data_IF_096617301495
#
_entry.id   IF_096617301495
#
_cell.length_a   1.000
_cell.length_b   1.000
_cell.length_c   1.000
_cell.angle_alpha   90.00
_cell.angle_beta   90.00
_cell.angle_gamma   90.00
#
_symmetry.space_group_name_H-M   'P 1'
#
loop_
_entity.id
_entity.type
_entity.pdbx_description
1 polymer ?
#
# COMPACT_ATOMS: atom_id res chain seq x y z
N UNK A 1 -45.20 -1.29 14.25
CA UNK A 1 -45.15 0.01 12.90
C UNK A 1 -43.47 0.15 12.27
N UNK A 2 -43.21 -0.29 11.07
CA UNK A 2 -42.30 -0.10 9.92
C UNK A 2 -42.85 1.38 9.71
N UNK A 3 -41.76 2.48 10.55
CA UNK A 3 -41.82 3.72 10.32
C UNK A 3 -40.58 3.55 8.94
N UNK A 4 -41.27 4.34 7.65
CA UNK A 4 -40.89 5.02 6.77
C UNK A 4 -40.58 6.03 6.58
N UNK A 5 -39.66 6.20 5.88
CA UNK A 5 -39.03 7.89 5.27
C UNK A 5 -38.23 7.89 4.17
N UNK A 6 -38.63 8.87 3.30
CA UNK A 6 -38.48 9.47 2.27
C UNK A 6 -37.14 10.26 1.93
N UNK A 7 -36.01 9.34 1.39
CA UNK A 7 -34.58 9.75 1.12
C UNK A 7 -34.67 10.07 -0.46
N UNK A 8 -34.04 11.40 -0.67
CA UNK A 8 -33.64 12.19 -2.01
C UNK A 8 -32.14 11.93 -2.11
N UNK A 9 -31.42 11.56 -3.01
CA UNK A 9 -30.10 11.58 -3.12
C UNK A 9 -29.92 11.95 -4.36
N UNK A 10 -28.81 12.42 -4.95
CA UNK A 10 -28.33 12.40 -6.19
C UNK A 10 -27.40 11.37 -7.04
N UNK A 11 -28.21 10.53 -7.58
CA UNK A 11 -27.92 9.20 -7.96
C UNK A 11 -26.86 9.44 -9.23
N UNK A 12 -25.75 9.20 -9.67
CA UNK A 12 -24.91 9.42 -10.73
C UNK A 12 -25.28 8.58 -11.78
N UNK A 13 -25.43 9.08 -12.87
CA UNK A 13 -26.36 8.41 -14.56
C UNK A 13 -25.04 8.77 -15.56
N UNK A 14 -25.10 7.69 -16.16
CA UNK A 14 -24.03 7.87 -17.52
C UNK A 14 -24.89 8.19 -18.84
N UNK A 15 -24.62 9.30 -19.76
CA UNK A 15 -24.93 9.97 -20.85
C UNK A 15 -24.07 9.81 -21.94
N UNK A 16 -24.29 8.45 -22.82
CA UNK A 16 -23.87 8.34 -23.81
C UNK A 16 -23.05 9.70 -24.81
N UNK A 17 -22.20 9.75 -25.02
CA UNK A 17 -21.56 10.78 -26.06
C UNK A 17 -21.36 10.07 -27.48
N UNK A 18 -21.18 8.94 -27.46
CA UNK A 18 -20.55 8.11 -28.83
C UNK A 18 -20.64 8.88 -29.83
N UNK A 19 -21.86 9.25 -30.18
CA UNK A 19 -22.30 9.80 -31.65
C UNK A 19 -22.37 11.39 -31.36
N UNK A 20 -21.47 12.18 -30.32
CA UNK A 20 -21.43 13.27 -30.56
C UNK A 20 -19.97 14.16 -31.68
N UNK A 21 -19.32 12.87 -31.76
CA UNK A 21 -18.00 13.16 -32.29
C UNK A 21 -16.62 14.12 -30.97
N UNK A 22 -17.68 14.38 -29.82
CA UNK A 22 -16.66 15.48 -29.04
C UNK A 22 -16.16 13.94 -28.27
N UNK A 23 -14.99 13.99 -27.22
CA UNK A 23 -14.37 13.75 -26.35
C UNK A 23 -14.16 13.87 -25.15
N UNK A 24 -13.68 13.47 -23.75
CA UNK A 24 -14.33 13.65 -22.69
C UNK A 24 -12.89 13.65 -21.56
N UNK A 25 -13.21 14.10 -20.19
CA UNK A 25 -12.19 13.40 -19.19
C UNK A 25 -12.93 12.95 -18.23
N UNK A 26 -13.17 12.02 -17.72
CA UNK A 26 -13.89 11.06 -16.51
C UNK A 26 -12.61 11.20 -15.94
N UNK A 27 -12.85 11.40 -14.30
CA UNK A 27 -12.07 10.97 -13.42
C UNK A 27 -12.69 9.88 -12.87
N UNK A 28 -12.11 8.42 -12.67
CA UNK A 28 -12.43 7.15 -12.30
C UNK A 28 -12.92 7.31 -10.86
N UNK A 29 -11.60 8.23 -10.31
CA UNK A 29 -11.68 7.95 -8.78
C UNK A 29 -13.24 8.89 -8.01
N UNK A 30 -13.30 9.88 -8.35
CA UNK A 30 -14.26 11.14 -8.39
C UNK A 30 -16.02 10.35 -9.17
N UNK A 31 -15.97 9.83 -10.49
CA UNK A 31 -17.01 9.23 -10.79
C UNK A 31 -17.63 10.86 -11.61
N UNK A 32 -16.88 11.63 -11.72
CA UNK A 32 -17.37 13.00 -12.40
C UNK A 32 -16.69 13.08 -13.77
N UNK A 33 -17.59 14.02 -14.72
CA UNK A 33 -17.38 14.60 -15.71
C UNK A 33 -16.21 15.70 -15.20
N UNK A 34 -14.93 15.74 -15.89
CA UNK A 34 -13.71 17.06 -15.53
C UNK A 34 -13.92 17.90 -16.95
N UNK A 35 -13.69 17.27 -17.63
CA UNK A 35 -13.91 18.58 -19.15
C UNK A 35 -14.61 17.91 -19.79
N UNK A 36 -15.99 18.77 -20.85
CA UNK A 36 -16.50 17.95 -21.94
C UNK A 36 -17.11 19.57 -22.56
N UNK A 37 -16.97 19.81 -23.68
CA UNK A 37 -16.35 19.02 -24.44
C UNK A 37 -15.09 18.80 -24.65
N UNK A 38 -14.19 17.76 -24.52
CA UNK A 38 -12.69 17.71 -25.05
C UNK A 38 -12.15 17.46 -26.10
N UNK A 39 -10.94 18.01 -27.03
CA UNK A 39 -10.35 18.09 -28.31
C UNK A 39 -9.59 16.34 -27.91
N UNK A 40 -9.19 15.98 -26.59
CA UNK A 40 -7.95 15.15 -26.36
C UNK A 40 -8.95 14.03 -26.77
N UNK A 41 -8.71 13.10 -27.86
CA UNK A 41 -8.76 11.54 -27.73
C UNK A 41 -8.20 10.70 -27.82
N UNK A 42 -6.81 11.09 -27.24
CA UNK A 42 -5.63 9.57 -26.08
C UNK A 42 -5.89 10.27 -24.42
N UNK A 43 -5.74 8.89 -23.98
CA UNK A 43 -5.76 9.38 -22.66
C UNK A 43 -4.24 9.14 -22.17
N UNK A 44 -2.88 8.85 -22.79
CA UNK A 44 -1.72 9.53 -22.87
C UNK A 44 -1.25 11.10 -22.78
N UNK A 45 -2.46 11.73 -23.53
CA UNK A 45 -2.12 12.99 -23.61
C UNK A 45 -3.20 13.84 -22.50
N UNK A 46 -3.59 13.34 -21.75
CA UNK A 46 -5.05 13.75 -20.68
C UNK A 46 -4.09 15.04 -19.66
N UNK A 47 -2.76 14.91 -19.70
CA UNK A 47 -1.73 15.61 -18.72
C UNK A 47 -1.65 17.26 -19.52
N UNK A 48 -2.68 17.36 -20.97
CA UNK A 48 -2.65 18.53 -21.58
C UNK A 48 -4.15 18.89 -21.99
N UNK A 49 -4.72 18.15 -20.57
CA UNK A 49 -6.25 18.45 -20.79
C UNK A 49 -6.45 20.35 -19.95
N UNK A 50 -7.43 21.22 -20.78
CA UNK A 50 -8.05 22.39 -19.52
C UNK A 50 -7.95 21.59 -18.06
N UNK A 51 -9.03 20.54 -17.80
CA UNK A 51 -8.76 20.49 -16.49
C UNK A 51 -7.55 20.29 -15.77
N UNK A 52 -7.29 19.98 -16.33
CA UNK A 52 -5.49 19.83 -15.83
C UNK A 52 -4.46 21.06 -15.10
N UNK A 53 -3.66 21.16 -14.12
CA UNK A 53 -2.93 22.01 -13.50
C UNK A 53 -1.42 21.84 -14.32
N UNK A 54 -0.83 22.59 -14.12
CA UNK A 54 0.83 22.46 -14.50
C UNK A 54 1.50 21.44 -13.71
N UNK A 55 0.62 21.20 -12.18
CA UNK A 55 1.65 20.05 -11.83
C UNK A 55 0.99 18.48 -12.15
N UNK A 56 0.25 18.63 -12.79
CA UNK A 56 -0.64 17.34 -13.59
C UNK A 56 -1.87 16.84 -12.36
N UNK A 57 -2.32 17.70 -12.02
CA UNK A 57 -3.58 17.62 -10.58
C UNK A 57 -4.51 18.47 -11.29
N UNK A 58 -6.02 17.30 -11.48
CA UNK A 58 -7.15 18.19 -11.81
C UNK A 58 -7.59 19.26 -10.91
N UNK A 59 -8.11 20.57 -11.79
CA UNK A 59 -8.86 21.22 -11.07
C UNK A 59 -10.32 21.44 -10.84
N UNK A 60 -10.67 20.32 -11.32
CA UNK A 60 -12.42 20.52 -11.38
C UNK A 60 -12.96 19.37 -10.61
N UNK A 61 -12.04 18.05 -10.06
CA UNK A 61 -12.52 16.99 -9.58
C UNK A 61 -12.18 17.66 -8.07
N UNK A 62 -12.64 17.28 -6.88
CA UNK A 62 -13.12 17.78 -5.52
C UNK A 62 -11.54 16.92 -5.05
N UNK A 63 -11.34 15.65 -5.52
CA UNK A 63 -9.82 15.24 -4.41
C UNK A 63 -8.71 15.69 -5.82
N UNK A 64 -8.68 16.79 -6.66
CA UNK A 64 -7.46 17.18 -7.42
C UNK A 64 -7.29 15.66 -8.17
N UNK A 65 -7.63 15.10 -8.57
CA UNK A 65 -6.81 13.19 -8.51
C UNK A 65 -5.59 13.86 -10.07
N UNK A 66 -4.81 13.27 -10.06
CA UNK A 66 -3.31 13.29 -11.07
C UNK A 66 -4.09 12.94 -11.89
N UNK A 67 -3.12 13.42 -13.55
CA UNK A 67 -4.15 13.01 -14.87
C UNK A 67 -4.30 11.71 -15.32
N UNK A 68 -3.24 10.68 -14.87
CA UNK A 68 -3.48 9.79 -14.88
C UNK A 68 -4.81 8.41 -14.87
N UNK A 69 -5.39 9.01 -13.74
CA UNK A 69 -6.59 8.26 -13.44
C UNK A 69 -8.13 8.90 -13.86
N UNK A 70 -7.61 9.93 -15.52
CA UNK A 70 -8.78 10.75 -15.98
C UNK A 70 -8.34 10.10 -17.54
N UNK A 71 -9.39 9.42 -17.88
CA UNK A 71 -9.76 8.28 -19.28
C UNK A 71 -10.75 9.10 -20.01
N UNK A 72 -10.63 9.28 -21.59
CA UNK A 72 -11.40 9.35 -22.50
C UNK A 72 -12.49 8.23 -22.82
N UNK A 73 -14.16 8.62 -22.23
CA UNK A 73 -15.09 7.31 -22.20
C UNK A 73 -15.96 8.02 -22.93
N UNK A 74 -16.66 6.83 -23.48
CA UNK A 74 -18.00 6.97 -24.19
C UNK A 74 -19.37 7.51 -23.31
N UNK A 75 -19.07 8.27 -22.20
CA UNK A 75 -20.41 8.35 -21.29
C UNK A 75 -19.54 9.91 -20.55
N UNK A 76 -20.51 11.06 -20.43
CA UNK A 76 -20.26 11.95 -19.25
C UNK A 76 -20.95 11.54 -18.15
N UNK A 77 -20.91 11.78 -17.15
CA UNK A 77 -21.72 11.68 -15.93
C UNK A 77 -22.57 12.95 -15.76
N UNK A 78 -23.73 12.79 -15.60
CA UNK A 78 -25.12 13.25 -14.87
C UNK A 78 -25.13 12.88 -13.35
N UNK A 79 -26.03 13.74 -13.09
CA UNK A 79 -26.71 13.37 -11.53
C UNK A 79 -28.30 13.58 -11.50
N UNK A 80 -28.63 12.30 -11.91
CA UNK A 80 -30.38 12.77 -11.09
C UNK A 80 -30.65 12.56 -10.17
N UNK A 81 -31.80 13.69 -9.34
CA UNK A 81 -32.49 13.35 -7.99
C UNK A 81 -33.45 12.37 -8.10
N UNK A 82 -33.24 10.85 -6.85
CA UNK A 82 -34.13 10.17 -6.74
C UNK A 82 -34.66 10.52 -5.74
N UNK A 83 -35.88 9.90 -5.41
CA UNK A 83 -36.87 9.69 -3.99
C UNK A 83 -36.29 8.20 -3.75
N UNK A 84 -36.40 7.82 -2.80
CA UNK A 84 -36.99 6.42 -2.35
C UNK A 84 -37.46 6.31 -0.86
N UNK A 85 -38.29 5.43 -1.16
CA UNK A 85 -38.70 5.13 0.66
C UNK A 85 -38.10 3.89 1.07
N UNK A 86 -37.87 4.77 2.34
CA UNK A 86 -36.54 3.40 3.07
C UNK A 86 -37.59 3.22 4.69
N UNK A 87 -36.86 1.93 4.74
CA UNK A 87 -37.64 1.71 5.83
C UNK A 87 -36.47 1.96 7.19
N UNK A 88 -36.64 2.61 8.37
CA UNK A 88 -35.92 2.54 9.83
C UNK A 88 -34.72 0.93 9.96
N UNK A 89 -35.64 -0.30 9.94
CA UNK A 89 -35.00 -1.59 10.10
C UNK A 89 -34.39 -1.64 8.62
N UNK A 90 -34.52 -1.41 7.93
CA UNK A 90 -32.75 -1.29 6.60
C UNK A 90 -31.91 -1.04 6.99
N UNK A 91 -32.00 0.59 7.48
CA UNK A 91 -30.90 1.40 8.20
C UNK A 91 -30.13 0.77 9.45
N UNK A 92 -30.84 0.46 10.32
CA UNK A 92 -30.51 -0.68 11.45
C UNK A 92 -29.38 -1.94 10.96
N UNK A 93 -30.68 -2.54 9.95
CA UNK A 93 -30.12 -4.06 9.89
C UNK A 93 -28.37 -3.33 8.70
N UNK A 94 -28.23 -2.57 7.57
CA UNK A 94 -27.28 -1.75 6.82
C UNK A 94 -25.99 -1.42 8.12
N UNK A 95 -26.34 -0.80 9.23
CA UNK A 95 -25.68 -0.15 10.36
C UNK A 95 -25.15 -1.46 11.02
N UNK A 96 -25.77 -2.51 11.54
CA UNK A 96 -25.21 -3.96 12.04
C UNK A 96 -24.19 -4.68 11.75
N UNK A 97 -24.81 -5.00 10.12
CA UNK A 97 -23.73 -5.42 9.28
C UNK A 97 -22.65 -4.77 8.72
N UNK A 98 -22.34 -3.38 8.43
CA UNK A 98 -21.23 -2.74 8.69
C UNK A 98 -20.01 -2.53 9.96
N UNK A 99 -21.10 -2.64 10.94
CA UNK A 99 -20.34 -3.30 12.16
C UNK A 99 -19.42 -4.36 12.40
N UNK A 100 -20.19 -5.51 11.81
CA UNK A 100 -19.86 -6.40 12.07
C UNK A 100 -18.72 -6.70 11.12
N UNK A 101 -18.75 -6.34 10.24
CA UNK A 101 -17.97 -6.31 9.21
C UNK A 101 -16.45 -5.80 9.65
N UNK A 102 -16.69 -4.57 10.67
CA UNK A 102 -15.53 -4.52 11.02
C UNK A 102 -14.53 -4.54 11.89
N UNK A 103 -15.56 -4.97 12.96
CA UNK A 103 -15.23 -6.27 14.24
C UNK A 103 -14.27 -7.55 13.50
N UNK A 104 -14.99 -8.05 12.60
CA UNK A 104 -14.32 -9.43 11.57
C UNK A 104 -12.84 -8.37 11.27
N UNK A 105 -12.77 -7.58 10.85
CA UNK A 105 -11.09 -7.05 9.91
C UNK A 105 -10.09 -6.74 11.38
N UNK A 106 -10.46 -6.19 12.49
CA UNK A 106 -10.03 -5.31 13.94
C UNK A 106 -9.62 -6.95 13.87
N UNK A 107 -10.35 -7.80 14.26
CA UNK A 107 -10.02 -8.92 15.32
C UNK A 107 -8.69 -9.98 14.28
N UNK A 108 -9.07 -10.01 12.80
CA UNK A 108 -8.03 -10.85 12.28
C UNK A 108 -6.77 -9.79 12.14
N UNK A 109 -6.72 -8.53 12.10
CA UNK A 109 -5.21 -7.74 12.51
C UNK A 109 -4.83 -7.96 13.27
N UNK A 110 -5.68 -8.23 14.72
CA UNK A 110 -5.12 -8.32 16.35
C UNK A 110 -4.52 -9.80 16.29
N UNK A 111 -5.02 -10.80 15.63
CA UNK A 111 -4.67 -12.46 15.44
C UNK A 111 -3.32 -12.21 14.67
N UNK A 112 -3.18 -11.37 13.84
CA UNK A 112 -1.76 -11.47 12.43
C UNK A 112 -0.69 -10.40 13.72
N UNK A 113 -1.42 -9.45 14.07
CA UNK A 113 -0.21 -8.71 15.45
C UNK A 113 0.49 -9.78 16.28
N UNK A 114 -0.01 -10.44 16.77
CA UNK A 114 0.15 -11.76 17.76
C UNK A 114 0.87 -12.82 17.13
N UNK A 115 0.16 -13.27 16.49
CA UNK A 115 1.20 -14.39 15.11
C UNK A 115 2.87 -14.04 14.77
N UNK A 116 2.69 -12.18 14.60
CA UNK A 116 3.83 -11.51 14.27
C UNK A 116 4.96 -11.61 15.31
N UNK A 117 4.28 -10.77 16.48
CA UNK A 117 5.15 -11.20 17.91
C UNK A 117 5.63 -12.29 17.99
N UNK A 118 5.01 -13.42 18.11
CA UNK A 118 5.19 -14.96 18.34
C UNK A 118 6.86 -14.94 17.70
N UNK A 119 6.18 -15.23 16.08
CA UNK A 119 7.33 -15.32 15.25
C UNK A 119 9.05 -14.18 15.50
N UNK A 120 8.81 -13.18 15.86
CA UNK A 120 9.86 -12.33 16.13
C UNK A 120 10.79 -12.65 17.31
N UNK A 121 9.94 -13.18 18.57
CA UNK A 121 10.40 -14.08 19.33
C UNK A 121 11.41 -15.44 18.97
N UNK A 122 10.82 -16.32 18.16
CA UNK A 122 11.28 -17.40 17.86
C UNK A 122 12.67 -17.37 17.34
N UNK A 123 12.39 -15.54 15.93
CA UNK A 123 13.81 -15.73 15.25
C UNK A 123 14.57 -15.23 16.10
N UNK A 124 14.52 -13.97 17.03
CA UNK A 124 15.63 -14.01 18.34
C UNK A 124 16.46 -15.16 19.33
N UNK A 125 15.41 -15.90 19.49
CA UNK A 125 15.87 -17.28 19.93
C UNK A 125 16.99 -17.63 19.10
N UNK A 126 16.37 -18.04 18.08
CA UNK A 126 17.33 -18.86 17.05
C UNK A 126 18.83 -18.03 16.80
N UNK A 127 18.51 -16.91 16.44
CA UNK A 127 20.10 -15.72 16.34
C UNK A 127 20.79 -15.98 17.66
N UNK A 128 20.19 -15.82 18.75
CA UNK A 128 21.09 -16.10 19.92
C UNK A 128 21.42 -17.67 20.06
N UNK A 129 20.62 -18.62 19.87
CA UNK A 129 21.31 -19.91 19.80
C UNK A 129 22.26 -19.75 18.84
N UNK A 130 22.02 -19.64 17.55
CA UNK A 130 23.48 -18.95 16.41
C UNK A 130 24.56 -18.89 16.63
N UNK A 131 24.25 -17.29 17.84
CA UNK A 131 25.84 -17.14 17.97
C UNK A 131 26.19 -17.57 19.51
N UNK A 132 25.48 -18.68 20.58
CA UNK A 132 26.13 -19.09 21.10
C UNK A 132 26.83 -20.28 20.43
N UNK A 133 26.27 -20.88 19.25
CA UNK A 133 26.85 -22.40 18.79
C UNK A 133 28.04 -21.85 17.85
N UNK A 134 28.32 -20.39 17.55
CA UNK A 134 29.38 -19.79 16.61
C UNK A 134 30.61 -19.49 17.68
N UNK A 135 29.97 -19.06 18.87
CA UNK A 135 30.70 -18.87 20.02
C UNK A 135 31.94 -20.05 20.63
N UNK A 136 31.01 -21.26 20.72
CA UNK A 136 31.69 -22.36 21.03
C UNK A 136 32.13 -22.77 20.00
N UNK A 137 32.06 -23.00 18.50
CA UNK A 137 33.35 -23.31 17.27
C UNK A 137 34.46 -22.14 17.37
N UNK A 138 34.49 -20.84 17.80
CA UNK A 138 34.99 -20.18 17.97
C UNK A 138 36.36 -20.74 18.76
N UNK A 139 35.91 -21.10 20.73
CA UNK A 139 36.92 -21.27 21.17
C UNK A 139 37.34 -23.03 20.82
N UNK A 140 36.24 -24.16 20.36
CA UNK A 140 37.45 -24.81 19.96
C UNK A 140 37.42 -25.61 18.61
N UNK A 141 38.03 -24.33 17.68
CA UNK A 141 38.59 -24.47 16.74
C UNK A 141 39.88 -24.20 16.62
N UNK A 142 40.58 -25.47 16.06
CA UNK A 142 42.10 -25.04 16.24
C UNK A 142 43.00 -24.52 14.99
N UNK A 143 42.08 -23.54 14.07
CA UNK A 143 42.38 -22.57 13.36
C UNK A 143 41.03 -21.58 13.79
N UNK A 144 41.27 -19.96 13.78
CA UNK A 144 40.29 -19.13 14.34
C UNK A 144 39.23 -19.38 13.11
N UNK A 145 37.85 -19.07 13.58
CA UNK A 145 36.80 -18.56 12.34
C UNK A 145 37.05 -17.94 10.98
N UNK A 146 36.98 -17.93 9.61
CA UNK A 146 37.61 -16.75 8.98
C UNK A 146 36.65 -15.81 8.49
N UNK A 147 35.27 -16.20 9.75
CA UNK A 147 34.11 -15.19 8.75
C UNK A 147 33.88 -14.02 9.88
N UNK A 148 33.71 -13.28 9.73
CA UNK A 148 33.65 -11.91 10.81
C UNK A 148 31.69 -11.82 10.81
N UNK A 149 31.25 -11.26 12.07
CA UNK A 149 29.66 -11.06 11.90
C UNK A 149 29.16 -10.80 10.65
N UNK A 150 29.55 -9.61 10.24
CA UNK A 150 29.57 -8.79 8.75
C UNK A 150 29.39 -9.93 7.90
N UNK A 151 30.74 -10.62 7.44
CA UNK A 151 30.71 -11.62 6.27
C UNK A 151 29.60 -12.77 6.42
N UNK A 152 29.57 -13.47 7.59
CA UNK A 152 28.47 -14.11 8.15
C UNK A 152 27.32 -13.27 7.45
N UNK A 153 26.61 -12.31 7.57
CA UNK A 153 25.41 -11.76 6.96
C UNK A 153 25.51 -11.66 5.62
N UNK A 154 26.32 -11.39 5.05
CA UNK A 154 26.69 -11.82 3.60
C UNK A 154 26.57 -12.73 3.10
N UNK A 155 26.59 -13.89 3.63
CA UNK A 155 26.51 -15.40 3.09
C UNK A 155 24.82 -15.72 3.70
N UNK A 156 24.08 -14.80 4.68
CA UNK A 156 23.04 -15.31 5.00
C UNK A 156 21.91 -14.29 3.53
N UNK A 157 22.73 -13.08 2.83
CA UNK A 157 21.86 -12.00 1.88
C UNK A 157 22.24 -12.88 0.93
N UNK A 158 23.32 -14.05 0.15
CA UNK A 158 23.59 -14.51 -0.90
C UNK A 158 22.11 -15.60 -1.00
N UNK A 159 22.23 -16.39 0.69
CA UNK A 159 20.88 -17.21 0.46
C UNK A 159 19.88 -16.69 0.20
N UNK A 160 19.36 -15.60 0.55
CA UNK A 160 18.02 -14.81 0.43
C UNK A 160 17.86 -14.73 -1.58
N UNK A 161 19.50 -14.23 -1.59
CA UNK A 161 18.87 -13.97 -3.19
C UNK A 161 18.94 -15.47 -3.93
N UNK A 162 19.33 -16.03 -3.68
CA UNK A 162 19.54 -17.71 -4.62
C UNK A 162 18.23 -18.17 -4.35
N UNK A 163 17.57 -18.56 -2.78
CA UNK A 163 16.51 -19.06 -2.64
C UNK A 163 15.05 -18.62 -3.39
N UNK A 164 15.12 -17.19 -3.70
CA UNK A 164 13.88 -16.58 -3.62
C UNK A 164 12.86 -16.81 -3.69
N UNK A 165 12.63 -16.63 -2.18
CA UNK A 165 11.50 -17.52 -1.57
C UNK A 165 10.75 -16.16 -1.28
N UNK A 166 9.34 -16.28 -1.44
CA UNK A 166 8.11 -14.78 -1.02
C UNK A 166 8.86 -13.78 -0.22
N UNK A 167 8.86 -12.43 -0.52
CA UNK A 167 9.34 -11.85 0.40
C UNK A 167 10.70 -11.57 0.92
N UNK A 168 11.83 -12.07 0.24
CA UNK A 168 13.11 -11.97 -0.11
C UNK A 168 13.89 -10.78 -0.02
N UNK A 169 13.23 -9.89 -1.11
CA UNK A 169 13.70 -8.42 -0.98
C UNK A 169 13.67 -7.70 0.72
N UNK A 170 12.26 -7.88 1.59
CA UNK A 170 12.33 -7.61 2.59
C UNK A 170 12.92 -8.42 3.60
N UNK A 171 13.68 -9.12 3.35
CA UNK A 171 14.70 -9.56 4.37
C UNK A 171 15.76 -9.50 4.08
N UNK A 172 16.22 -9.22 2.77
CA UNK A 172 17.44 -8.87 2.47
C UNK A 172 17.81 -7.09 2.60
N UNK A 173 16.93 -6.07 2.79
CA UNK A 173 16.85 -5.12 3.23
C UNK A 173 17.21 -5.48 4.81
N UNK A 174 16.71 -5.66 5.45
CA UNK A 174 16.55 -6.06 7.00
C UNK A 174 17.82 -6.80 7.52
N UNK A 175 18.54 -7.94 6.57
CA UNK A 175 19.83 -8.25 6.78
C UNK A 175 21.11 -7.02 6.17
N UNK A 176 20.90 -6.15 5.05
CA UNK A 176 21.83 -4.97 5.37
C UNK A 176 21.80 -4.21 6.14
N UNK A 177 20.46 -3.96 6.81
CA UNK A 177 20.33 -2.62 8.02
C UNK A 177 21.30 -3.42 9.02
N UNK A 178 21.19 -4.98 9.51
CA UNK A 178 21.70 -5.12 10.71
C UNK A 178 23.09 -5.43 10.51
N UNK A 179 23.65 -5.40 9.04
CA UNK A 179 25.04 -5.68 8.56
C UNK A 179 25.95 -3.90 8.89
N UNK A 180 25.05 -2.92 8.59
CA UNK A 180 25.35 -1.78 8.75
C UNK A 180 26.02 -1.49 10.65
N UNK A 181 25.26 -1.82 11.10
CA UNK A 181 25.09 -1.49 12.82
C UNK A 181 26.29 -2.30 12.96
N UNK A 182 26.51 -3.51 12.48
CA UNK A 182 27.66 -4.31 13.18
C UNK A 182 28.31 -3.84 12.98
N UNK A 183 28.79 -3.19 11.49
CA UNK A 183 30.26 -2.61 11.15
C UNK A 183 30.94 -1.96 11.79
N UNK A 184 29.34 -0.86 12.09
CA UNK A 184 29.83 0.71 12.99
C UNK A 184 29.84 0.47 14.29
N UNK A 185 29.38 -0.79 15.07
CA UNK A 185 29.91 -1.25 16.39
C UNK A 185 31.65 -1.85 16.40
N UNK A 186 31.58 -2.69 15.16
CA UNK A 186 33.15 -3.33 15.50
C UNK A 186 34.19 -1.98 14.93
N UNK A 187 34.08 -0.71 14.57
CA UNK A 187 34.54 0.50 14.08
C UNK A 187 34.94 1.01 15.71
N UNK A 188 33.63 1.38 16.53
CA UNK A 188 33.76 1.94 16.99
C UNK A 188 34.56 0.90 18.18
N UNK A 189 34.32 -0.36 18.48
CA UNK A 189 34.96 -0.81 19.26
C UNK A 189 36.90 -1.08 19.54
N UNK A 190 37.09 -0.76 18.29
CA UNK A 190 38.44 -0.63 17.21
C UNK A 190 39.04 0.81 17.50
N UNK A 191 38.57 1.89 18.53
CA UNK A 191 38.90 3.08 18.30
C UNK A 191 39.15 3.55 17.59
N UNK A 192 38.34 3.72 16.30
CA UNK A 192 38.70 4.32 14.66
C UNK A 192 37.37 5.37 14.95
N UNK A 193 37.71 6.40 14.98
CA UNK A 193 37.13 8.15 14.94
C UNK A 193 36.13 7.52 13.30
N UNK A 194 34.93 7.92 13.66
CA UNK A 194 33.75 7.75 12.49
C UNK A 194 33.94 9.32 11.91
N UNK A 195 34.84 9.54 10.88
CA UNK A 195 34.99 10.48 10.47
C UNK A 195 33.77 10.50 8.94
N UNK A 196 33.41 11.77 9.09
CA UNK A 196 32.08 12.44 8.49
C UNK A 196 32.05 12.12 7.61
#
# INVERSE_FOLDING_TARGET
MNFEYEFSFMKPVQIDISQTGNYINNCQVCSVTCHYPCIISNDADKRHCVSMGPDGNCQQCENKCHWSVHFVQKYRWNYKKVTEKRTYQDLKDKYQQATMKAMLVQDIMEQMRVQYKLLKEEVLQLMKSSTQCLNRLKEIALKPNPLSTPEYIDLLIQGEKSELKEGYLQRIQKLQEIRESEVTMEKVSRGVALLE
#
